data_IF_067650286548
#
_entry.id   IF_067650286548
#
_cell.length_a   1.000
_cell.length_b   1.000
_cell.length_c   1.000
_cell.angle_alpha   90.00
_cell.angle_beta   90.00
_cell.angle_gamma   90.00
#
_symmetry.space_group_name_H-M   'P 1'
#
loop_
_entity.id
_entity.type
_entity.pdbx_description
1 polymer ?
#
# COMPACT_ATOMS: atom_id res chain seq x y z
N UNK A 1 12.88 4.62 6.93
CA UNK A 1 12.04 3.89 5.78
C UNK A 1 11.18 2.49 6.08
N UNK A 2 9.63 2.17 5.62
CA UNK A 2 8.75 1.44 6.36
C UNK A 2 8.21 0.32 5.76
N UNK A 3 8.16 -0.83 5.47
CA UNK A 3 7.50 -1.53 4.64
C UNK A 3 6.40 -2.05 5.47
N UNK A 4 5.03 -2.06 4.79
CA UNK A 4 3.45 -1.95 5.73
C UNK A 4 2.50 -2.56 4.67
N UNK A 5 1.06 -3.47 4.90
CA UNK A 5 0.36 -3.41 4.41
C UNK A 5 -1.04 -2.74 4.15
N UNK A 6 -0.81 -1.02 4.95
CA UNK A 6 -1.38 0.21 4.77
C UNK A 6 -2.43 0.40 5.57
N UNK A 7 -2.83 -0.69 6.64
CA UNK A 7 -4.33 -0.60 7.09
C UNK A 7 -3.88 0.57 8.00
N UNK A 8 -2.85 0.86 8.82
CA UNK A 8 -2.90 1.89 9.92
C UNK A 8 -2.62 3.71 9.14
N UNK A 9 -2.21 3.28 7.95
CA UNK A 9 -1.88 4.58 7.29
C UNK A 9 -3.20 5.17 6.59
N UNK A 10 -4.28 3.84 6.25
CA UNK A 10 -5.48 4.04 5.93
C UNK A 10 -6.49 4.66 6.99
N UNK A 11 -6.20 4.48 8.60
CA UNK A 11 -7.37 4.44 9.63
C UNK A 11 -6.76 5.69 10.49
N UNK A 12 -5.67 6.04 10.30
CA UNK A 12 -4.64 6.64 11.77
C UNK A 12 -4.08 7.67 10.66
N UNK A 13 -4.68 8.87 10.37
CA UNK A 13 -4.17 9.61 10.08
C UNK A 13 -2.99 10.56 10.48
N UNK A 14 -3.59 11.08 11.67
CA UNK A 14 -2.33 11.62 12.34
C UNK A 14 -0.82 10.61 12.85
N UNK A 15 -1.46 9.54 12.22
CA UNK A 15 -0.13 8.25 12.22
C UNK A 15 0.62 9.09 10.98
N UNK A 16 0.00 8.96 9.91
CA UNK A 16 0.68 9.56 8.88
C UNK A 16 1.46 10.86 8.97
N UNK A 17 0.64 11.49 9.26
CA UNK A 17 1.54 12.96 9.83
C UNK A 17 2.78 13.01 10.11
N UNK A 18 2.56 11.88 11.40
CA UNK A 18 4.10 12.21 12.39
C UNK A 18 4.93 11.44 11.42
N UNK A 19 4.49 10.44 10.30
CA UNK A 19 5.75 9.78 9.52
C UNK A 19 6.42 10.64 8.85
N UNK A 20 5.51 11.61 8.27
CA UNK A 20 6.25 13.16 7.70
C UNK A 20 7.03 14.05 8.48
N UNK A 21 7.31 14.10 10.12
CA UNK A 21 8.00 14.88 10.26
C UNK A 21 9.77 14.09 10.37
N UNK A 22 9.89 12.67 9.88
CA UNK A 22 10.80 12.10 10.51
C UNK A 22 12.08 13.09 9.28
N UNK A 23 13.24 13.12 9.88
CA UNK A 23 14.04 13.82 8.94
C UNK A 23 14.43 12.62 8.06
N UNK A 24 15.57 13.27 7.06
CA UNK A 24 15.85 12.59 5.76
C UNK A 24 14.27 11.73 5.05
N UNK A 25 14.23 11.91 4.11
CA UNK A 25 12.83 11.30 3.19
C UNK A 25 12.37 10.41 3.07
N UNK A 26 11.48 10.43 3.89
CA UNK A 26 10.68 9.01 4.80
C UNK A 26 10.62 8.26 3.49
N UNK A 27 10.85 7.22 3.43
CA UNK A 27 9.94 6.25 2.14
C UNK A 27 9.29 5.40 2.66
N UNK A 28 8.28 5.04 2.02
CA UNK A 28 6.62 3.96 2.30
C UNK A 28 7.00 2.68 0.97
N UNK A 29 7.01 1.81 1.40
CA UNK A 29 6.95 0.90 0.85
C UNK A 29 5.25 -0.27 1.13
N UNK A 30 4.94 0.27 0.20
CA UNK A 30 3.68 -0.41 0.37
C UNK A 30 2.98 -1.74 -0.16
N UNK A 31 2.42 -2.49 0.40
CA UNK A 31 2.36 -3.68 -0.12
C UNK A 31 0.79 -3.60 -1.14
N UNK A 32 0.98 -3.91 -2.73
CA UNK A 32 -0.24 -3.29 -3.42
C UNK A 32 -0.16 -4.83 -4.56
N UNK A 33 -0.60 -5.81 -3.80
CA UNK A 33 -0.33 -7.42 -4.58
C UNK A 33 -1.45 -7.28 -6.00
N UNK A 34 -2.48 -6.75 -6.23
CA UNK A 34 -3.90 -6.97 -7.03
C UNK A 34 -4.86 -5.60 -6.59
N UNK A 35 -5.72 -5.58 -8.39
CA UNK A 35 -6.47 -5.00 -8.61
C UNK A 35 -8.19 -5.50 -7.83
N UNK A 36 -8.07 -6.92 -7.74
CA UNK A 36 -8.81 -7.75 -7.68
C UNK A 36 -9.38 -8.18 -6.40
N UNK A 37 -10.51 -8.40 -6.07
CA UNK A 37 -10.51 -8.80 -4.47
C UNK A 37 -10.69 -10.49 -4.67
N UNK A 38 -10.46 -11.06 -5.38
CA UNK A 38 -10.86 -12.14 -5.07
C UNK A 38 -8.96 -12.60 -5.04
N UNK A 39 -8.04 -12.48 -5.99
CA UNK A 39 -6.89 -12.36 -6.02
C UNK A 39 -6.33 -11.76 -4.55
N UNK A 40 -6.75 -10.85 -3.79
CA UNK A 40 -6.58 -10.46 -2.61
C UNK A 40 -6.90 -11.33 -1.18
N UNK A 41 -8.34 -11.76 -1.39
CA UNK A 41 -8.82 -12.68 -0.90
C UNK A 41 -7.87 -14.25 -0.64
N UNK A 42 -7.07 -14.23 -2.13
CA UNK A 42 -6.43 -15.65 -1.69
C UNK A 42 -5.13 -15.61 -1.39
N UNK A 43 -4.05 -14.44 -1.35
CA UNK A 43 -2.78 -14.14 -1.12
C UNK A 43 -2.69 -13.84 -0.04
N UNK A 44 -3.75 -12.66 0.54
CA UNK A 44 -4.12 -11.77 1.79
C UNK A 44 -4.95 -12.60 2.85
N UNK A 45 -6.15 -13.30 2.35
CA UNK A 45 -6.91 -13.88 3.76
C UNK A 45 -8.50 -12.68 3.82
N UNK A 46 -8.57 -11.57 3.01
CA UNK A 46 -9.57 -10.10 2.80
C UNK A 46 -9.07 -9.18 1.92
N UNK A 47 -10.12 -8.79 1.30
CA UNK A 47 -10.07 -7.56 1.01
C UNK A 47 -9.69 -5.94 1.02
N UNK A 48 -8.42 -5.71 0.76
CA UNK A 48 -7.13 -4.37 0.86
C UNK A 48 -7.80 -3.78 -0.27
N UNK A 49 -8.70 -3.86 -1.10
CA UNK A 49 -8.92 -2.81 -2.24
C UNK A 49 -9.21 -0.84 -1.55
N UNK A 50 -9.89 -0.98 -0.94
CA UNK A 50 -10.16 0.37 -0.16
C UNK A 50 -9.28 0.94 0.83
N UNK A 51 -8.61 0.02 1.93
CA UNK A 51 -7.92 0.17 2.48
C UNK A 51 -6.26 0.84 1.85
N UNK A 52 -6.14 0.54 0.96
CA UNK A 52 -4.76 0.79 -0.10
C UNK A 52 -4.93 2.26 -0.80
N UNK A 53 -6.42 2.08 -1.27
CA UNK A 53 -7.05 3.81 -1.75
C UNK A 53 -6.75 4.75 -0.84
N UNK A 54 -7.52 4.33 0.47
CA UNK A 54 -7.44 5.60 1.59
C UNK A 54 -5.80 5.61 1.86
N UNK A 55 -5.07 4.76 2.01
CA UNK A 55 -3.74 4.93 2.43
C UNK A 55 -2.93 5.58 1.75
N UNK A 56 -2.82 5.32 0.46
CA UNK A 56 -2.85 6.36 -0.61
C UNK A 56 -3.01 7.79 -0.59
N UNK A 57 -3.95 8.08 -0.37
CA UNK A 57 -4.41 9.41 -0.08
C UNK A 57 -4.32 9.80 0.92
N UNK A 58 -3.87 9.30 2.23
CA UNK A 58 -3.37 10.35 3.09
C UNK A 58 -1.73 9.99 2.73
N UNK A 59 -1.01 9.38 1.89
CA UNK A 59 0.30 9.75 2.02
C UNK A 59 0.45 10.36 0.73
N UNK A 60 -0.25 10.99 -0.15
CA UNK A 60 -0.42 11.66 -1.01
C UNK A 60 -0.50 13.34 -0.65
N UNK A 61 -1.46 13.22 0.54
CA UNK A 61 -2.06 14.40 1.38
C UNK A 61 -0.68 15.31 1.89
N UNK A 62 0.63 14.31 2.64
CA UNK A 62 1.60 14.66 3.37
C UNK A 62 2.41 14.65 2.45
N UNK A 63 3.05 14.28 0.97
CA UNK A 63 3.62 14.36 0.34
C UNK A 63 4.88 13.27 0.70
N UNK A 64 4.32 12.23 1.38
CA UNK A 64 5.52 11.04 1.39
C UNK A 64 5.48 9.78 0.52
N UNK A 65 6.91 10.08 -0.14
CA UNK A 65 7.94 8.97 -0.56
C UNK A 65 7.01 7.97 -0.67
N UNK A 66 6.31 7.26 -1.71
CA UNK A 66 5.90 5.71 -1.54
C UNK A 66 6.11 4.84 -2.89
N UNK A 67 6.32 3.55 -2.62
CA UNK A 67 7.23 2.73 -3.72
C UNK A 67 5.41 1.61 -3.26
N UNK A 68 5.21 1.22 -4.36
CA UNK A 68 4.10 0.44 -4.53
C UNK A 68 4.65 -1.31 -4.95
N UNK A 69 5.10 -2.05 -4.10
CA UNK A 69 5.32 -3.43 -3.64
C UNK A 69 4.84 -4.40 -4.22
N UNK A 70 5.04 -5.15 -4.95
CA UNK A 70 4.12 -6.54 -5.76
C UNK A 70 4.42 -7.80 -5.50
N UNK A 71 3.73 -8.42 -4.81
CA UNK A 71 4.13 -10.29 -4.66
C UNK A 71 3.51 -10.70 -5.75
N UNK A 72 4.49 -11.24 -6.95
CA UNK A 72 3.43 -11.81 -8.05
C UNK A 72 3.57 -13.28 -7.75
N UNK A 73 2.15 -13.66 -8.12
CA UNK A 73 2.33 -15.45 -8.27
C UNK A 73 1.37 -16.09 -9.42
N UNK A 74 1.85 -16.53 -10.09
CA UNK A 74 1.35 -17.19 -11.88
C UNK A 74 0.14 -17.74 -11.32
N UNK A 75 -0.33 -17.21 -12.30
CA UNK A 75 -2.15 -17.31 -12.38
C UNK A 75 -3.19 -16.87 -11.29
N UNK A 76 -2.51 -15.80 -10.74
CA UNK A 76 -3.57 -14.80 -9.80
C UNK A 76 -3.12 -13.58 -9.88
N UNK A 77 -1.96 -12.89 -10.32
CA UNK A 77 -1.48 -11.26 -10.80
C UNK A 77 -0.59 -11.06 -11.50
N UNK A 78 -0.06 -12.09 -12.56
CA UNK A 78 0.96 -12.34 -13.15
C UNK A 78 0.61 -11.35 -14.54
N UNK A 79 -0.75 -11.37 -14.80
CA UNK A 79 -1.54 -10.60 -15.71
C UNK A 79 -1.67 -9.26 -15.24
N UNK A 80 -1.63 -8.57 -14.51
CA UNK A 80 -1.49 -7.43 -13.64
C UNK A 80 -0.01 -6.52 -14.21
N UNK A 81 1.10 -7.30 -15.12
CA UNK A 81 1.91 -6.47 -14.64
C UNK A 81 2.28 -5.91 -16.25
N UNK A 82 2.63 -4.59 -16.47
CA UNK A 82 2.73 -3.69 -17.30
C UNK A 82 3.09 -4.12 -18.40
N UNK A 83 3.31 -4.51 -19.50
CA UNK A 83 3.51 -4.55 -21.14
C UNK A 83 5.01 -4.17 -20.99
#
# INVERSE_FOLDING_TARGET
MVNTNGIRLAKDEAFVARLATYAGAFEVYLQFDSFREDVLLTMRGRDLREVRRQAIEHLNKYNLSTTLVVTLQKGLNDDEMGA
#
